data_IF_463743941894
#
_entry.id   IF_463743941894
#
_cell.length_a   1.000
_cell.length_b   1.000
_cell.length_c   1.000
_cell.angle_alpha   90.00
_cell.angle_beta   90.00
_cell.angle_gamma   90.00
#
_symmetry.space_group_name_H-M   'P 1'
#
loop_
_entity.id
_entity.type
_entity.pdbx_description
1 polymer ?
#
# COMPACT_ATOMS: atom_id res chain seq x y z
N UNK A 1 -14.92 19.78 7.21
CA UNK A 1 -14.54 18.69 7.19
C UNK A 1 -14.51 17.96 8.21
N UNK A 2 -15.03 16.58 8.40
CA UNK A 2 -14.90 15.95 9.30
C UNK A 2 -13.55 15.73 9.87
N UNK A 3 -13.36 15.88 11.22
CA UNK A 3 -11.87 15.63 11.84
C UNK A 3 -11.74 13.91 11.54
N UNK A 4 -11.18 13.20 11.26
CA UNK A 4 -10.47 11.72 11.51
C UNK A 4 -10.19 11.75 13.05
N UNK A 5 -11.07 10.95 13.43
CA UNK A 5 -10.45 10.53 15.05
C UNK A 5 -9.48 9.35 14.78
N UNK A 6 -9.31 8.45 13.67
CA UNK A 6 -9.05 7.07 13.93
C UNK A 6 -8.02 7.28 12.64
N UNK A 7 -7.06 6.84 12.67
CA UNK A 7 -5.54 7.46 12.19
C UNK A 7 -4.65 6.10 11.76
N UNK A 8 -4.42 5.55 10.45
CA UNK A 8 -3.28 4.46 10.81
C UNK A 8 -2.41 5.13 11.58
N UNK A 9 -1.32 4.37 12.00
CA UNK A 9 -0.21 5.09 12.65
C UNK A 9 0.99 3.76 12.48
N UNK A 10 2.44 4.45 11.65
CA UNK A 10 3.26 3.43 11.15
C UNK A 10 3.97 3.92 12.16
N UNK A 11 4.93 2.89 12.00
CA UNK A 11 6.74 2.78 12.93
C UNK A 11 7.45 2.92 11.93
N UNK A 12 8.46 3.43 11.76
CA UNK A 12 9.74 3.59 11.32
C UNK A 12 10.93 3.54 11.80
N UNK A 13 12.03 2.67 11.53
CA UNK A 13 13.26 3.21 12.06
C UNK A 13 14.01 4.75 12.56
N UNK A 14 13.67 5.10 10.79
CA UNK A 14 14.98 6.63 10.98
C UNK A 14 13.83 7.27 9.08
N UNK A 15 13.45 6.46 8.71
CA UNK A 15 12.53 6.56 6.75
C UNK A 15 11.81 7.58 6.93
N UNK A 16 10.59 7.38 8.26
CA UNK A 16 9.29 7.98 8.16
C UNK A 16 9.02 9.00 7.06
N UNK A 17 10.03 10.32 7.12
CA UNK A 17 9.83 11.69 6.13
C UNK A 17 10.06 11.06 4.68
N UNK A 18 11.16 10.17 4.27
CA UNK A 18 11.64 9.37 3.18
C UNK A 18 10.41 8.60 2.67
N UNK A 19 9.65 7.31 3.27
CA UNK A 19 8.83 6.52 3.14
C UNK A 19 7.43 7.67 2.47
N UNK A 20 7.00 8.41 3.78
CA UNK A 20 5.67 9.74 3.72
C UNK A 20 5.71 10.63 2.21
N UNK A 21 7.36 10.79 2.11
CA UNK A 21 7.54 11.60 0.20
C UNK A 21 7.44 10.62 -0.64
N UNK A 22 7.49 9.77 -0.61
CA UNK A 22 7.52 8.41 -1.43
C UNK A 22 5.98 8.24 -2.02
N UNK A 23 5.78 7.74 -0.70
CA UNK A 23 4.07 7.05 -0.52
C UNK A 23 3.22 8.70 -1.43
N UNK A 24 2.92 9.93 -1.09
CA UNK A 24 2.62 10.87 -1.70
C UNK A 24 2.83 11.30 -2.98
N UNK A 25 4.03 10.87 -3.58
CA UNK A 25 4.59 10.90 -4.83
C UNK A 25 3.47 9.66 -5.39
N UNK A 26 3.16 8.73 -5.05
CA UNK A 26 2.40 7.50 -6.10
C UNK A 26 1.22 8.21 -6.47
N UNK A 27 0.66 8.51 -5.68
CA UNK A 27 -1.08 8.81 -5.53
C UNK A 27 -1.28 10.26 -5.76
N UNK A 28 -2.38 10.42 -6.13
CA UNK A 28 -3.01 11.84 -6.88
C UNK A 28 -3.57 12.46 -5.42
N UNK A 29 -3.67 13.71 -5.57
CA UNK A 29 -4.08 14.01 -4.27
C UNK A 29 -3.72 14.14 -2.55
N UNK A 30 -2.58 14.03 -2.92
CA UNK A 30 -2.04 13.48 -1.65
C UNK A 30 -0.56 14.12 -1.45
N UNK A 31 -0.78 14.54 0.33
CA UNK A 31 0.25 15.08 0.49
C UNK A 31 0.67 15.54 2.04
N UNK A 32 2.15 15.61 2.39
CA UNK A 32 2.70 15.25 3.59
C UNK A 32 1.61 17.17 4.24
N UNK A 33 1.10 16.45 5.41
CA UNK A 33 0.25 17.87 6.02
C UNK A 33 0.83 18.47 7.13
N UNK A 34 1.65 17.38 8.11
CA UNK A 34 2.97 18.35 9.21
C UNK A 34 4.26 17.25 9.56
N UNK A 35 5.20 18.20 9.20
CA UNK A 35 6.34 17.11 9.85
C UNK A 35 6.71 18.13 11.70
N UNK A 36 6.40 17.31 12.59
CA UNK A 36 7.48 17.30 13.78
C UNK A 36 8.97 17.10 13.73
N UNK A 37 9.74 17.51 14.70
CA UNK A 37 10.59 16.63 14.60
C UNK A 37 11.76 16.85 16.15
N UNK A 38 12.55 15.87 16.26
CA UNK A 38 13.28 15.54 17.58
C UNK A 38 13.66 16.99 17.97
N UNK A 39 13.48 17.31 19.14
CA UNK A 39 14.38 18.62 19.82
C UNK A 39 15.98 18.25 20.27
N UNK A 40 16.66 19.06 20.76
CA UNK A 40 17.97 18.65 21.20
C UNK A 40 17.97 17.44 22.58
N UNK A 41 18.62 16.79 23.09
CA UNK A 41 18.51 15.98 24.10
C UNK A 41 17.68 15.12 24.36
N UNK A 42 16.92 14.61 22.93
CA UNK A 42 15.94 14.22 22.70
C UNK A 42 16.29 12.44 22.37
N UNK A 43 15.27 11.28 22.25
CA UNK A 43 16.13 9.93 22.21
C UNK A 43 16.42 9.75 20.65
N UNK A 44 16.41 10.51 19.86
CA UNK A 44 16.84 10.23 18.47
C UNK A 44 17.65 11.93 17.94
N UNK A 45 18.39 11.89 16.68
CA UNK A 45 19.46 12.75 16.47
C UNK A 45 17.97 14.39 16.19
N UNK A 46 18.63 15.07 16.88
CA UNK A 46 18.05 16.73 16.58
C UNK A 46 17.87 16.48 15.74
N UNK A 47 16.80 17.51 15.21
CA UNK A 47 16.57 17.68 13.96
C UNK A 47 15.95 16.84 12.52
N UNK A 48 15.73 15.34 12.96
CA UNK A 48 15.29 14.52 12.69
C UNK A 48 13.71 14.62 12.33
N UNK A 49 12.85 14.10 11.65
CA UNK A 49 11.74 13.72 12.21
C UNK A 49 11.20 12.39 12.90
N UNK A 50 9.89 13.14 13.68
CA UNK A 50 10.03 12.81 14.96
C UNK A 50 8.52 11.89 14.35
N UNK A 51 7.59 12.85 14.12
CA UNK A 51 5.80 12.43 13.41
C UNK A 51 5.94 13.13 12.06
N UNK A 52 5.77 12.32 11.18
CA UNK A 52 4.69 12.64 9.73
C UNK A 52 3.65 12.66 9.46
N UNK A 53 3.12 13.34 9.14
CA UNK A 53 1.40 13.36 9.17
C UNK A 53 1.11 13.92 7.50
N UNK A 54 1.04 12.86 7.24
CA UNK A 54 0.11 12.98 5.40
C UNK A 54 -1.03 12.66 5.11
N UNK A 55 -1.65 12.57 3.67
CA UNK A 55 -2.67 12.13 3.46
C UNK A 55 -2.19 11.40 2.34
N UNK A 56 -3.12 10.38 2.26
CA UNK A 56 -3.24 9.38 0.71
C UNK A 56 -4.69 9.99 0.19
N UNK A 57 -4.79 10.09 -0.62
CA UNK A 57 -6.16 10.25 -1.61
C UNK A 57 -7.57 10.85 -0.38
N UNK A 58 -7.01 11.95 0.60
CA UNK A 58 -7.59 12.05 1.52
C UNK A 58 -7.62 11.00 2.58
N UNK A 59 -7.42 9.91 2.67
CA UNK A 59 -6.86 9.03 4.04
C UNK A 59 -5.86 9.80 4.72
N UNK A 60 -6.46 10.07 5.75
CA UNK A 60 -4.76 10.56 7.00
C UNK A 60 -4.09 9.05 7.23
N UNK A 61 -3.03 9.47 7.39
CA UNK A 61 -1.86 8.67 8.09
C UNK A 61 -0.69 9.46 8.60
N UNK A 62 -0.25 9.01 9.86
CA UNK A 62 0.66 9.13 10.47
C UNK A 62 2.02 8.37 10.86
N UNK A 63 3.06 8.47 10.16
CA UNK A 63 4.45 7.76 10.75
C UNK A 63 5.12 8.31 11.23
N UNK A 64 5.95 7.82 11.99
CA UNK A 64 7.04 7.94 12.91
C UNK A 64 8.29 6.98 12.98
N UNK A 65 9.23 8.10 13.67
CA UNK A 65 10.73 7.75 13.46
C UNK A 65 10.88 7.49 14.65
N UNK A 66 11.48 5.78 15.61
CA UNK A 66 10.98 5.70 17.02
C UNK A 66 12.36 4.97 16.83
N UNK A 67 13.45 4.50 16.11
CA UNK A 67 14.18 3.15 16.00
C UNK A 67 14.05 1.65 15.46
N UNK A 68 14.85 1.15 15.63
CA UNK A 68 14.72 -0.52 14.97
C UNK A 68 13.94 -1.13 15.93
N UNK A 69 13.02 -1.09 16.85
CA UNK A 69 12.28 -1.63 18.00
C UNK A 69 11.33 -2.87 16.99
N UNK A 70 10.13 -2.11 16.03
CA UNK A 70 9.28 -3.29 15.90
C UNK A 70 9.32 -2.74 14.05
N UNK A 71 9.19 -4.10 13.57
CA UNK A 71 9.51 -4.25 12.19
C UNK A 71 7.37 -4.40 11.43
N UNK A 72 7.26 -3.82 10.31
CA UNK A 72 6.20 -4.63 9.48
C UNK A 72 5.94 -6.31 9.34
N UNK A 73 4.82 -6.19 9.48
CA UNK A 73 4.41 -7.49 8.86
C UNK A 73 2.94 -7.80 8.15
N UNK A 74 2.68 -8.66 7.47
CA UNK A 74 1.35 -9.07 6.29
C UNK A 74 0.23 -8.88 7.20
N UNK A 75 0.51 -8.51 8.40
CA UNK A 75 -1.17 -8.26 9.13
C UNK A 75 -1.80 -7.08 9.32
N UNK A 76 -0.50 -6.05 8.54
CA UNK A 76 -1.45 -4.95 8.16
C UNK A 76 -0.79 -4.96 6.84
N UNK A 77 -1.79 -3.87 5.83
CA UNK A 77 -1.40 -3.34 4.78
C UNK A 77 -2.43 -2.41 4.09
N UNK A 78 -1.85 -1.28 3.19
CA UNK A 78 -2.76 -0.87 2.42
C UNK A 78 -3.58 -1.52 0.97
N UNK A 79 -4.77 -1.52 0.88
CA UNK A 79 -5.34 -2.20 -0.34
C UNK A 79 -5.56 -0.87 -1.12
N UNK A 80 -4.99 -0.68 -2.43
CA UNK A 80 -4.97 0.17 -3.64
C UNK A 80 -6.21 -0.48 -4.49
N UNK A 81 -6.73 0.23 -4.69
CA UNK A 81 -7.79 -0.17 -6.05
C UNK A 81 -7.03 0.64 -7.37
N UNK A 82 -6.83 -0.44 -8.30
CA UNK A 82 -5.97 0.33 -9.88
C UNK A 82 -7.48 -0.30 -10.93
N UNK A 83 -7.67 0.29 -11.30
CA UNK A 83 -9.23 0.32 -12.83
C UNK A 83 -8.29 -0.43 -13.82
N UNK A 84 -6.89 0.09 -14.25
CA UNK A 84 -6.12 -0.30 -15.79
C UNK A 84 -4.50 -0.63 -15.23
N UNK A 85 -4.86 -1.82 -16.24
CA UNK A 85 -3.18 -2.50 -15.98
C UNK A 85 -2.31 -2.05 -15.81
N UNK A 86 -2.18 -0.71 -16.70
CA UNK A 86 -1.19 -0.03 -16.80
C UNK A 86 -0.91 1.12 -15.24
N UNK A 87 -1.98 1.02 -15.00
CA UNK A 87 -1.56 1.51 -13.15
C UNK A 87 -1.45 0.58 -12.17
N UNK A 88 -2.03 -0.52 -12.07
CA UNK A 88 -1.25 -1.91 -11.80
C UNK A 88 0.48 -1.94 -11.93
N UNK A 89 0.44 -1.96 -12.91
CA UNK A 89 1.76 -2.15 -13.37
C UNK A 89 3.30 -0.53 -12.77
N UNK A 90 2.27 0.27 -13.03
CA UNK A 90 3.16 1.94 -12.62
C UNK A 90 3.56 1.65 -10.74
N UNK A 91 2.01 1.13 -10.59
CA UNK A 91 2.21 1.00 -8.59
C UNK A 91 2.82 -0.41 -8.08
N UNK A 92 3.44 -1.37 -9.19
CA UNK A 92 3.37 -2.36 -8.09
C UNK A 92 5.06 -2.27 -8.84
N UNK A 93 5.72 -1.57 -9.84
CA UNK A 93 6.78 -1.71 -10.02
C UNK A 93 7.90 -0.41 -9.46
N UNK A 94 7.12 0.51 -8.81
CA UNK A 94 7.21 1.40 -8.18
C UNK A 94 7.55 1.25 -6.90
N UNK A 95 6.70 0.38 -6.30
CA UNK A 95 7.03 -0.13 -4.66
C UNK A 95 7.74 -1.00 -4.79
N UNK A 96 8.07 -2.23 -5.75
CA UNK A 96 9.16 -3.12 -5.39
C UNK A 96 10.05 -2.63 -5.67
N UNK A 97 10.40 -1.34 -6.21
CA UNK A 97 12.10 -0.67 -6.40
C UNK A 97 12.96 -0.84 -5.15
N UNK A 98 14.05 -1.00 -5.39
CA UNK A 98 15.09 -0.33 -4.26
C UNK A 98 14.99 -1.25 -2.69
N UNK A 99 14.46 -2.53 -3.39
CA UNK A 99 14.39 -3.64 -2.00
C UNK A 99 13.08 -4.04 -1.51
N UNK A 100 12.07 -3.79 -2.18
CA UNK A 100 10.78 -4.33 -1.98
C UNK A 100 10.89 -5.46 -2.82
N UNK A 101 9.49 -6.26 -2.63
CA UNK A 101 9.47 -7.87 -2.75
C UNK A 101 8.04 -8.11 -3.13
N UNK A 102 7.55 -8.79 -4.61
CA UNK A 102 6.62 -9.58 -4.69
C UNK A 102 6.05 -10.57 -4.27
N UNK A 103 4.59 -10.87 -3.94
CA UNK A 103 4.11 -11.46 -2.78
C UNK A 103 2.75 -12.37 -3.87
N UNK A 104 1.80 -12.90 -3.62
CA UNK A 104 1.03 -13.58 -4.22
C UNK A 104 -0.63 -12.83 -3.84
N UNK A 105 -1.06 -13.05 -5.15
CA UNK A 105 -2.86 -12.42 -4.81
C UNK A 105 -2.64 -10.87 -4.96
N UNK A 106 -1.65 -10.24 -5.84
CA UNK A 106 -1.38 -8.81 -5.83
C UNK A 106 -0.62 -7.89 -4.62
N UNK A 107 -0.58 -8.84 -3.97
CA UNK A 107 0.33 -8.15 -2.39
C UNK A 107 2.00 -8.02 -3.03
N UNK A 108 2.24 -7.42 -1.78
CA UNK A 108 4.29 -6.95 -2.05
C UNK A 108 4.48 -6.12 -0.64
N UNK A 109 5.30 -6.39 -0.75
CA UNK A 109 6.23 -5.29 0.62
C UNK A 109 7.34 -4.14 -0.12
N UNK A 110 6.98 -3.15 0.31
CA UNK A 110 7.88 -2.10 -0.03
C UNK A 110 9.06 -2.15 0.10
N UNK A 111 10.34 -1.45 0.10
CA UNK A 111 11.77 -0.95 0.28
C UNK A 111 12.00 -0.70 2.02
N UNK A 112 10.84 -0.54 2.53
CA UNK A 112 10.86 -0.93 4.14
C UNK A 112 9.90 -1.96 5.22
N UNK A 113 9.63 -2.55 4.07
CA UNK A 113 8.93 -3.91 4.69
C UNK A 113 7.14 -3.69 4.81
N UNK A 114 6.51 -2.65 4.54
CA UNK A 114 5.06 -2.25 4.62
C UNK A 114 4.49 -3.19 3.35
N UNK A 115 3.45 -4.01 3.73
CA UNK A 115 2.86 -4.75 2.75
C UNK A 115 1.86 -3.73 2.21
N UNK A 116 1.67 -3.66 0.67
CA UNK A 116 0.84 -3.50 -0.17
C UNK A 116 -0.13 -4.41 -0.94
N UNK A 117 -1.74 -4.14 -1.02
CA UNK A 117 -2.37 -4.83 -2.01
C UNK A 117 -2.65 -3.73 -2.97
N UNK A 118 -2.38 -4.52 -4.41
CA UNK A 118 -2.68 -3.93 -5.97
C UNK A 118 -3.96 -4.59 -6.57
N UNK A 119 -5.03 -4.03 -6.20
CA UNK A 119 -6.28 -4.94 -6.62
C UNK A 119 -6.81 -4.39 -7.75
N UNK A 120 -7.52 -5.02 -9.21
CA UNK A 120 -8.17 -4.24 -9.97
C UNK A 120 -9.48 -4.38 -9.70
N UNK A 121 -10.42 -3.27 -9.63
CA UNK A 121 -11.91 -2.71 -8.99
C UNK A 121 -12.53 -3.64 -9.85
N UNK A 122 -12.45 -4.76 -11.13
CA UNK A 122 -13.35 -5.83 -11.55
C UNK A 122 -13.17 -7.12 -10.51
N UNK A 123 -12.11 -7.24 -9.94
CA UNK A 123 -11.98 -8.30 -8.46
C UNK A 123 -13.27 -8.65 -7.82
N UNK A 124 -13.44 -7.22 -7.27
CA UNK A 124 -14.52 -7.34 -6.48
C UNK A 124 -15.83 -7.86 -6.99
N UNK A 125 -16.07 -7.58 -8.53
CA UNK A 125 -17.08 -7.79 -8.95
C UNK A 125 -16.98 -9.42 -9.44
N UNK A 126 -16.10 -10.00 -9.95
CA UNK A 126 -15.86 -11.26 -10.64
C UNK A 126 -15.73 -12.21 -9.13
N UNK A 127 -15.99 -11.79 -8.10
CA UNK A 127 -15.52 -12.49 -6.85
C UNK A 127 -17.50 -12.52 -6.42
N UNK A 128 -18.03 -11.72 -6.14
CA UNK A 128 -19.50 -11.43 -5.81
C UNK A 128 -20.30 -12.12 -7.29
N UNK A 129 -19.76 -12.55 -8.16
CA UNK A 129 -20.64 -12.61 -9.41
C UNK A 129 -21.78 -13.93 -8.71
N UNK A 130 -23.04 -13.87 -9.75
CA UNK A 130 -24.04 -14.66 -8.74
C UNK A 130 -23.82 -15.94 -10.31
N UNK A 131 -22.80 -16.05 -10.89
CA UNK A 131 -22.85 -17.46 -11.55
C UNK A 131 -21.63 -17.54 -10.97
N UNK A 132 -21.29 -18.48 -9.90
CA UNK A 132 -20.54 -19.25 -8.63
C UNK A 132 -19.36 -19.74 -9.52
N UNK A 133 -19.44 -20.79 -10.80
CA UNK A 133 -18.60 -21.30 -11.40
C UNK A 133 -17.67 -20.14 -11.88
N UNK A 134 -18.03 -19.18 -12.31
CA UNK A 134 -17.30 -17.34 -13.21
C UNK A 134 -16.56 -17.53 -11.90
N UNK A 135 -17.30 -17.20 -10.84
CA UNK A 135 -16.50 -16.65 -9.69
C UNK A 135 -15.68 -17.46 -9.25
N UNK A 136 -15.53 -19.07 -9.12
CA UNK A 136 -14.23 -19.38 -8.67
C UNK A 136 -13.35 -19.69 -9.41
N UNK A 137 -13.78 -19.35 -10.95
CA UNK A 137 -12.50 -20.09 -11.88
C UNK A 137 -11.86 -18.75 -11.73
N UNK A 138 -12.45 -17.02 -11.80
CA UNK A 138 -11.50 -16.06 -11.28
C UNK A 138 -10.94 -15.72 -10.14
N UNK A 139 -11.43 -16.91 -8.64
CA UNK A 139 -10.84 -16.55 -7.81
C UNK A 139 -9.20 -17.19 -7.82
N UNK A 140 -9.66 -18.67 -8.85
CA UNK A 140 -8.23 -19.99 -8.78
C UNK A 140 -7.48 -18.91 -9.46
N UNK A 141 -7.55 -18.46 -10.70
CA UNK A 141 -6.68 -17.55 -11.18
C UNK A 141 -5.95 -16.44 -10.75
N UNK A 142 -6.77 -15.64 -9.80
CA UNK A 142 -6.09 -14.71 -8.83
C UNK A 142 -5.24 -15.46 -7.52
N UNK A 143 -5.27 -16.51 -7.60
CA UNK A 143 -4.78 -17.44 -6.27
C UNK A 143 -3.47 -17.81 -7.04
N UNK A 144 -3.50 -18.21 -8.37
CA UNK A 144 -1.81 -18.29 -9.48
C UNK A 144 -1.12 -17.20 -9.56
N UNK A 145 -1.15 -15.94 -9.10
CA UNK A 145 -1.21 -14.66 -10.06
C UNK A 145 -0.47 -14.40 -8.50
N UNK A 146 0.90 -13.21 -9.18
CA UNK A 146 1.92 -12.66 -8.47
C UNK A 146 1.12 -11.39 -8.43
N UNK A 147 1.04 -10.36 -9.60
CA UNK A 147 1.05 -9.40 -9.98
C UNK A 147 -0.28 -9.47 -10.74
N UNK A 148 -1.41 -8.89 -10.50
CA UNK A 148 -2.64 -9.54 -11.00
C UNK A 148 -2.52 -8.60 -12.87
N UNK A 149 -3.08 -9.67 -13.18
CA UNK A 149 -3.44 -9.32 -14.55
C UNK A 149 -4.93 -9.34 -15.03
N UNK A 150 -5.30 -8.16 -15.27
CA UNK A 150 -6.71 -7.68 -15.70
C UNK A 150 -7.08 -9.00 -16.42
N UNK A 151 -6.76 -8.88 -17.64
CA UNK A 151 -7.16 -9.79 -18.71
C UNK A 151 -7.11 -10.97 -18.33
N UNK A 152 -6.27 -11.75 -17.53
CA UNK A 152 -6.04 -12.86 -16.87
C UNK A 152 -7.65 -13.95 -16.38
N UNK A 153 -7.47 -12.35 -15.82
CA UNK A 153 -8.64 -12.61 -14.79
C UNK A 153 -10.22 -12.63 -15.37
N UNK A 154 -10.33 -11.90 -16.45
CA UNK A 154 -11.46 -11.63 -16.98
C UNK A 154 -11.82 -13.24 -18.02
N UNK A 155 -10.69 -13.06 -18.73
CA UNK A 155 -10.77 -14.65 -19.44
C UNK A 155 -11.08 -16.00 -18.82
N UNK A 156 -10.06 -16.01 -17.34
CA UNK A 156 -10.98 -17.09 -16.63
C UNK A 156 -12.03 -17.42 -16.31
N UNK A 157 -12.39 -15.99 -16.03
CA UNK A 157 -14.29 -16.16 -15.57
C UNK A 157 -14.64 -17.08 -16.56
N UNK A 158 -14.23 -16.22 -17.92
CA UNK A 158 -15.06 -16.91 -18.78
C UNK A 158 -14.89 -17.76 -19.40
N UNK A 159 -13.99 -18.74 -18.76
CA UNK A 159 -13.63 -20.10 -18.94
C UNK A 159 -12.92 -20.38 -20.47
N UNK A 160 -11.96 -19.40 -20.60
CA UNK A 160 -10.97 -18.89 -21.75
C UNK A 160 -9.25 -19.08 -21.34
#
# INVERSE_FOLDING_TARGET
>A
MMEHRVTPFLWYDSQAEEAATFYVSLFPDSRITSVSRYPEGGPMPAGQAMVVEFELEGLPVSAMNAGPIFSFTEAFSFSVRADTQDEIDRLWDALIADGGAPSQCGWLKDRWGLSWQIVPGILAELQNDPDRERAARAMQCMMGQTKLVIAELVAAADGR
#
